data_IF_707652775952
#
_entry.id   IF_707652775952
#
_cell.length_a   1.000
_cell.length_b   1.000
_cell.length_c   1.000
_cell.angle_alpha   90.00
_cell.angle_beta   90.00
_cell.angle_gamma   90.00
#
_symmetry.space_group_name_H-M   'P 1'
#
loop_
_entity.id
_entity.type
_entity.pdbx_description
1 polymer ?
#
# COMPACT_ATOMS: atom_id res chain seq x y z
N UNK A 1 7.49 24.71 -23.94
CA UNK A 1 6.79 23.14 -23.93
C UNK A 1 7.40 22.95 -23.18
N UNK A 2 6.96 22.50 -21.80
CA UNK A 2 7.06 21.73 -20.90
C UNK A 2 7.94 20.13 -21.39
N UNK A 3 8.88 19.57 -21.40
CA UNK A 3 9.26 18.52 -22.60
C UNK A 3 8.39 16.89 -21.89
N UNK A 4 7.81 17.18 -20.52
CA UNK A 4 6.85 16.21 -19.64
C UNK A 4 6.65 16.80 -18.63
N UNK A 5 5.39 16.45 -18.97
CA UNK A 5 4.21 16.53 -16.97
C UNK A 5 4.75 15.45 -15.95
N UNK A 6 5.86 16.00 -15.04
CA UNK A 6 6.02 14.87 -14.10
C UNK A 6 4.77 14.43 -13.21
N UNK A 7 3.63 15.07 -13.51
CA UNK A 7 2.29 14.85 -12.32
C UNK A 7 1.73 13.83 -12.90
N UNK A 8 1.81 13.43 -14.45
CA UNK A 8 0.64 12.75 -15.33
C UNK A 8 1.10 11.25 -14.74
N UNK A 9 -0.04 10.63 -14.51
CA UNK A 9 0.08 8.89 -13.92
C UNK A 9 0.55 7.73 -15.03
N UNK A 10 1.25 7.54 -14.81
CA UNK A 10 1.82 5.87 -15.83
C UNK A 10 0.79 5.40 -16.18
N UNK A 11 1.18 5.06 -17.56
CA UNK A 11 0.15 4.27 -18.51
C UNK A 11 0.17 3.04 -17.79
N UNK A 12 -0.74 1.68 -17.86
CA UNK A 12 -0.67 0.39 -17.36
C UNK A 12 0.22 -0.64 -18.28
N UNK A 13 0.09 -0.23 -19.12
CA UNK A 13 1.38 -1.08 -20.27
C UNK A 13 2.51 -0.61 -20.09
N UNK A 14 2.86 0.51 -19.45
CA UNK A 14 4.06 0.90 -18.69
C UNK A 14 4.84 0.73 -17.13
N UNK A 15 3.66 0.07 -16.27
CA UNK A 15 3.63 0.26 -14.99
C UNK A 15 4.50 -1.21 -15.03
N UNK A 16 5.81 -1.21 -13.89
CA UNK A 16 6.23 -2.64 -13.68
C UNK A 16 5.49 -3.46 -12.54
N UNK A 17 5.39 -4.72 -13.45
CA UNK A 17 4.75 -5.74 -12.67
C UNK A 17 4.97 -5.72 -10.86
N UNK A 18 5.91 -5.19 -10.23
CA UNK A 18 6.17 -5.14 -9.26
C UNK A 18 6.68 -6.45 -8.47
N UNK A 19 6.74 -7.14 -7.40
CA UNK A 19 7.11 -8.25 -7.06
C UNK A 19 6.19 -9.37 -6.28
N UNK A 20 5.73 -10.43 -6.69
CA UNK A 20 5.09 -11.23 -6.08
C UNK A 20 5.56 -12.14 -4.80
N UNK A 21 6.57 -11.91 -4.32
CA UNK A 21 7.10 -11.77 -2.83
C UNK A 21 6.62 -10.80 -1.90
N UNK A 22 5.42 -10.89 -0.92
CA UNK A 22 4.87 -9.68 -0.36
C UNK A 22 5.96 -9.19 0.40
N UNK A 23 6.04 -7.84 1.04
CA UNK A 23 7.24 -7.24 2.03
C UNK A 23 6.69 -7.66 3.66
N UNK A 24 7.36 -8.30 4.43
CA UNK A 24 7.15 -8.54 5.43
C UNK A 24 6.63 -7.28 6.18
N UNK A 25 5.58 -7.49 7.56
CA UNK A 25 4.70 -6.83 8.40
C UNK A 25 4.97 -7.39 9.49
N UNK A 26 5.23 -6.30 10.54
CA UNK A 26 5.01 -7.02 11.95
C UNK A 26 3.35 -7.30 12.11
N UNK A 27 3.49 -7.99 12.82
CA UNK A 27 1.94 -8.70 13.18
C UNK A 27 1.04 -7.79 14.55
N UNK A 28 1.61 -6.93 14.84
CA UNK A 28 1.15 -5.83 16.15
C UNK A 28 1.50 -4.38 15.75
N UNK A 29 0.96 -3.34 15.62
CA UNK A 29 0.91 -1.82 15.12
C UNK A 29 2.26 -1.60 16.21
N UNK A 30 3.05 -0.63 15.91
CA UNK A 30 4.10 -0.21 16.44
C UNK A 30 3.61 0.76 17.63
N UNK A 31 2.51 1.17 17.06
CA UNK A 31 2.08 2.57 18.49
C UNK A 31 1.11 1.64 19.01
N UNK A 32 0.17 0.87 19.01
CA UNK A 32 -1.11 0.59 20.08
C UNK A 32 -0.72 -0.77 20.30
N UNK A 33 0.10 -1.49 19.58
CA UNK A 33 0.23 -2.93 20.09
C UNK A 33 -0.76 -3.85 19.34
N UNK A 34 -1.80 -3.25 18.80
CA UNK A 34 -3.10 -4.64 18.75
C UNK A 34 -2.61 -4.67 17.08
N UNK A 35 -3.37 -6.02 16.71
CA UNK A 35 -3.33 -6.40 15.59
C UNK A 35 -3.50 -5.71 14.30
N UNK A 36 -2.31 -6.22 13.65
CA UNK A 36 -2.15 -5.48 11.66
C UNK A 36 -3.33 -5.73 10.99
N UNK A 37 -3.91 -7.19 11.45
CA UNK A 37 -4.76 -7.42 10.46
C UNK A 37 -6.00 -7.78 10.69
N UNK A 38 -5.96 -8.81 11.90
CA UNK A 38 -7.53 -9.01 12.82
C UNK A 38 -8.24 -7.44 13.20
N UNK A 39 -9.35 -7.43 12.82
CA UNK A 39 -10.33 -6.16 13.29
C UNK A 39 -11.26 -7.34 13.90
N UNK A 40 -11.50 -6.51 15.06
CA UNK A 40 -12.48 -6.94 16.04
C UNK A 40 -14.18 -6.62 15.81
N UNK A 41 -14.57 -7.71 16.32
CA UNK A 41 -16.05 -6.82 15.93
C UNK A 41 -16.51 -5.77 16.49
N UNK A 42 -17.04 -5.20 15.61
CA UNK A 42 -18.04 -4.00 15.88
C UNK A 42 -16.52 -2.74 15.54
N UNK A 43 -15.59 -3.32 15.21
CA UNK A 43 -14.67 -2.45 14.24
C UNK A 43 -14.75 -2.35 12.79
N UNK A 44 -14.53 -0.89 12.42
CA UNK A 44 -14.17 -0.75 10.53
C UNK A 44 -13.20 -0.46 9.71
N UNK A 45 -12.93 -0.91 8.66
CA UNK A 45 -11.05 0.07 8.21
C UNK A 45 -12.06 0.93 7.65
N UNK A 46 -11.46 2.18 7.57
CA UNK A 46 -11.77 3.19 6.12
C UNK A 46 -11.14 3.43 5.13
#
# INVERSE_FOLDING_TARGET
MSLFDKTHLVAQADALPGRNTPMPVATLHAVNGHSMTNVPAGMEVA
#
